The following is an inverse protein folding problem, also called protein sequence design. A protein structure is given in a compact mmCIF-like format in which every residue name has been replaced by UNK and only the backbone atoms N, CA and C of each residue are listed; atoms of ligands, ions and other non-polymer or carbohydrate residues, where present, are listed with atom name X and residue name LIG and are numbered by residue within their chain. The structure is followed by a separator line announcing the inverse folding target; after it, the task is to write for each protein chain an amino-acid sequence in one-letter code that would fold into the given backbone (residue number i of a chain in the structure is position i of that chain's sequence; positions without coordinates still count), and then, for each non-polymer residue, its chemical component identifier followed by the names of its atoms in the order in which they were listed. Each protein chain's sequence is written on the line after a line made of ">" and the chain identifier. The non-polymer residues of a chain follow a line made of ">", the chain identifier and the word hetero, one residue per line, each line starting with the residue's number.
data_IF_749225021644
#
_entry.id   IF_749225021644
#
_cell.length_a   1.000
_cell.length_b   1.000
_cell.length_c   1.000
_cell.angle_alpha   90.00
_cell.angle_beta   90.00
_cell.angle_gamma   90.00
#
_symmetry.space_group_name_H-M   'P 1'
#
loop_
_entity.id
_entity.type
_entity.pdbx_description
1 polymer ?
#
# COMPACT_ATOMS: atom_id res chain seq x y z
N UNK A 1 -59.09 2.58 -2.88
CA UNK A 1 -58.89 1.87 -1.47
C UNK A 1 -57.80 2.13 -1.54
N UNK A 2 -57.57 2.47 -0.32
CA UNK A 2 -56.09 2.44 0.66
C UNK A 2 -55.98 1.74 1.47
N UNK A 3 -54.20 1.23 1.41
CA UNK A 3 -54.27 0.21 2.16
C UNK A 3 -52.53 0.55 2.61
N UNK A 4 -52.33 1.54 4.19
CA UNK A 4 -51.85 1.16 4.65
C UNK A 4 -50.78 0.41 5.19
N UNK A 5 -49.49 0.22 5.16
CA UNK A 5 -48.33 -0.33 5.61
C UNK A 5 -48.11 0.21 6.83
N UNK A 6 -48.90 -0.28 7.76
CA UNK A 6 -48.17 -0.28 9.71
C UNK A 6 -47.50 -1.42 10.47
N UNK A 7 -46.28 -1.18 10.75
CA UNK A 7 -45.95 -2.35 10.88
C UNK A 7 -44.02 -2.00 11.47
N UNK A 8 -43.82 -1.31 12.31
CA UNK A 8 -42.77 -0.57 13.20
C UNK A 8 -42.57 -1.90 14.06
N UNK A 9 -41.39 -2.38 13.87
CA UNK A 9 -40.69 -3.06 14.95
C UNK A 9 -40.29 -2.37 15.74
N UNK A 10 -40.16 -2.70 17.23
CA UNK A 10 -39.57 -2.03 18.48
C UNK A 10 -38.00 -1.65 18.04
N UNK A 11 -37.64 -1.06 18.42
CA UNK A 11 -36.19 -1.06 18.83
C UNK A 11 -35.39 -2.00 19.70
N UNK A 12 -34.52 -2.53 20.03
CA UNK A 12 -34.07 -3.22 20.56
C UNK A 12 -33.35 -2.06 21.69
N UNK A 13 -33.60 -2.67 23.41
CA UNK A 13 -33.33 -1.67 24.34
C UNK A 13 -31.85 -1.09 24.24
N UNK A 14 -31.17 -0.24 24.63
CA UNK A 14 -30.24 0.45 24.23
C UNK A 14 -29.04 0.00 25.59
N UNK A 15 -28.22 -0.29 24.56
CA UNK A 15 -26.60 -1.44 24.91
C UNK A 15 -26.09 0.28 25.81
N UNK A 16 -25.75 -0.82 27.03
CA UNK A 16 -25.20 0.04 28.10
C UNK A 16 -24.00 0.79 27.82
N UNK A 17 -23.80 2.21 27.98
CA UNK A 17 -22.91 2.71 28.16
C UNK A 17 -21.52 2.29 28.48
N UNK A 18 -20.52 2.60 27.94
CA UNK A 18 -19.01 1.69 28.45
C UNK A 18 -18.65 2.89 29.19
N UNK A 19 -17.98 2.47 30.24
CA UNK A 19 -17.50 3.53 31.58
C UNK A 19 -16.46 4.39 30.53
N UNK A 20 -16.19 5.72 31.35
CA UNK A 20 -15.58 6.66 30.60
C UNK A 20 -14.27 5.79 30.67
N UNK A 21 -13.27 6.03 29.77
CA UNK A 21 -11.64 6.14 30.25
C UNK A 21 -10.67 6.41 31.33
N UNK A 22 -9.80 5.79 31.79
CA UNK A 22 -9.28 6.19 32.84
C UNK A 22 -8.46 7.34 32.49
N UNK A 23 -8.34 7.89 33.38
CA UNK A 23 -7.91 9.66 33.86
C UNK A 23 -6.41 9.49 32.87
N UNK A 24 -5.88 8.95 33.19
CA UNK A 24 -4.35 8.55 32.08
C UNK A 24 -4.29 8.28 30.95
N UNK A 25 -5.49 7.49 30.30
CA UNK A 25 -5.56 8.25 28.83
C UNK A 25 -6.36 8.84 28.31
N UNK A 26 -7.13 9.72 29.47
CA UNK A 26 -7.55 10.97 28.58
C UNK A 26 -6.49 12.31 28.74
N UNK A 27 -5.78 12.13 29.26
CA UNK A 27 -4.27 13.00 29.64
C UNK A 27 -3.30 12.54 28.28
N UNK A 28 -3.35 11.11 28.21
CA UNK A 28 -2.18 10.91 27.09
C UNK A 28 -2.76 11.22 25.57
N UNK A 29 -3.99 10.76 25.54
CA UNK A 29 -5.00 11.15 24.53
C UNK A 29 -6.30 12.23 23.80
N UNK A 30 -6.22 12.68 25.35
CA UNK A 30 -7.77 13.74 25.48
C UNK A 30 -6.79 14.79 24.04
N UNK A 31 -8.03 15.68 23.86
CA UNK A 31 -7.52 17.16 23.00
C UNK A 31 -6.77 17.72 24.11
N UNK A 32 -5.84 18.16 23.69
CA UNK A 32 -4.60 19.13 24.30
C UNK A 32 -5.34 20.62 24.01
N UNK A 33 -6.02 21.05 25.06
CA UNK A 33 -6.52 22.59 24.78
C UNK A 33 -7.52 23.15 23.77
N UNK A 34 -7.89 24.52 23.38
CA UNK A 34 -8.66 24.97 22.43
C UNK A 34 -7.30 25.31 21.62
N UNK A 35 -7.06 24.32 20.60
CA UNK A 35 -6.76 24.67 19.18
C UNK A 35 -7.43 25.60 18.22
N UNK A 36 -7.38 26.87 18.09
CA UNK A 36 -8.33 27.76 17.11
C UNK A 36 -7.34 27.33 16.23
N UNK A 37 -7.58 26.69 15.20
CA UNK A 37 -6.96 26.22 13.91
C UNK A 37 -7.59 25.05 13.66
N UNK A 38 -8.74 25.30 13.11
CA UNK A 38 -9.39 24.18 11.94
C UNK A 38 -8.36 24.72 10.64
N UNK A 39 -8.64 23.74 9.93
CA UNK A 39 -7.12 23.58 9.13
C UNK A 39 -7.41 24.01 7.95
N UNK A 40 -9.13 23.95 7.58
CA UNK A 40 -9.48 24.39 6.25
C UNK A 40 -10.92 24.94 6.84
N UNK A 41 -11.43 26.13 6.33
CA UNK A 41 -13.03 26.46 6.23
C UNK A 41 -13.45 25.49 5.22
N UNK A 42 -15.37 25.31 5.17
CA UNK A 42 -15.57 24.37 3.68
C UNK A 42 -15.98 25.50 3.08
N UNK A 43 -15.89 25.57 1.46
CA UNK A 43 -16.35 26.31 0.63
C UNK A 43 -17.50 26.66 0.55
N UNK A 44 -17.64 28.00 0.64
CA UNK A 44 -19.38 28.37 0.85
C UNK A 44 -19.76 29.27 1.77
N UNK A 45 -19.34 29.05 2.84
CA UNK A 45 -19.48 29.51 4.51
C UNK A 45 -19.24 30.94 3.98
N UNK A 46 -20.27 31.76 4.95
CA UNK A 46 -20.23 33.31 5.29
C UNK A 46 -19.43 33.32 6.31
N UNK A 47 -18.44 34.05 6.67
CA UNK A 47 -17.72 33.95 8.04
C UNK A 47 -18.53 34.46 9.08
N UNK A 48 -18.61 33.83 10.14
CA UNK A 48 -19.17 34.22 11.56
C UNK A 48 -20.29 33.42 11.77
N UNK A 49 -20.84 32.38 11.25
CA UNK A 49 -22.36 31.65 11.66
C UNK A 49 -21.66 30.12 11.64
N UNK A 50 -21.44 29.70 13.37
CA UNK A 50 -21.00 28.59 14.43
C UNK A 50 -22.18 28.10 14.07
N UNK A 51 -22.59 27.05 13.56
CA UNK A 51 -23.25 26.23 13.74
C UNK A 51 -22.70 25.24 14.33
N UNK A 52 -23.01 24.87 15.62
CA UNK A 52 -22.76 23.33 16.48
C UNK A 52 -23.89 22.65 16.06
N UNK A 53 -23.26 21.55 15.22
CA UNK A 53 -23.88 20.44 14.99
C UNK A 53 -23.50 19.31 16.29
N UNK A 54 -24.43 19.18 17.49
CA UNK A 54 -24.46 17.85 18.36
C UNK A 54 -25.00 17.30 17.55
N UNK A 55 -24.98 16.24 16.78
CA UNK A 55 -25.41 14.92 16.21
C UNK A 55 -24.41 14.22 15.38
N UNK A 56 -24.65 13.11 15.65
CA UNK A 56 -24.09 11.89 14.66
C UNK A 56 -23.98 11.81 13.28
N UNK A 57 -23.31 11.75 12.82
CA UNK A 57 -22.82 12.33 10.92
C UNK A 57 -23.91 11.38 10.12
N UNK A 58 -24.50 10.64 10.34
CA UNK A 58 -25.76 9.46 10.01
C UNK A 58 -26.99 9.70 9.59
N UNK A 59 -27.29 11.65 10.81
CA UNK A 59 -28.88 11.88 10.57
C UNK A 59 -28.99 12.49 9.24
N UNK A 60 -29.86 12.83 8.65
CA UNK A 60 -30.76 12.75 7.28
C UNK A 60 -30.25 14.30 6.74
N UNK A 61 -29.73 15.41 7.73
CA UNK A 61 -29.56 16.36 7.09
C UNK A 61 -27.88 16.52 7.03
N UNK A 62 -27.19 15.22 7.05
CA UNK A 62 -26.21 15.29 6.48
C UNK A 62 -26.28 15.63 4.96
N UNK A 63 -26.49 15.37 4.28
CA UNK A 63 -27.22 15.47 2.85
C UNK A 63 -27.02 17.10 2.26
N UNK A 64 -26.78 17.65 3.05
CA UNK A 64 -26.76 19.21 2.77
C UNK A 64 -25.31 19.50 3.25
N UNK A 65 -24.21 18.12 3.27
CA UNK A 65 -22.45 19.02 3.38
C UNK A 65 -21.92 18.90 2.03
N UNK A 66 -21.88 20.12 2.30
CA UNK A 66 -21.02 20.53 1.05
C UNK A 66 -20.07 19.47 0.25
N UNK A 67 -18.99 18.74 1.50
CA UNK A 67 -17.94 17.94 1.35
C UNK A 67 -18.32 16.67 0.47
N UNK A 68 -19.86 16.28 0.65
CA UNK A 68 -20.70 15.37 0.23
C UNK A 68 -21.15 15.22 -1.20
N UNK A 69 -21.33 16.47 -1.62
CA UNK A 69 -21.84 16.79 -2.90
C UNK A 69 -20.90 16.62 -4.32
N UNK A 70 -21.56 15.29 -4.93
CA UNK A 70 -20.27 14.80 -5.81
C UNK A 70 -20.23 16.07 -7.01
N UNK A 71 -21.45 16.41 -6.92
CA UNK A 71 -21.97 17.86 -8.22
C UNK A 71 -21.32 19.13 -7.58
N UNK A 72 -20.48 19.29 -6.52
CA UNK A 72 -20.17 20.49 -5.94
C UNK A 72 -19.00 21.31 -6.89
N UNK A 73 -18.80 22.32 -7.66
CA UNK A 73 -18.13 22.22 -8.32
C UNK A 73 -16.60 22.60 -7.77
N UNK A 74 -15.23 22.03 -7.76
CA UNK A 74 -13.97 22.66 -7.23
C UNK A 74 -13.37 23.90 -7.70
N UNK A 75 -14.21 24.82 -6.99
CA UNK A 75 -13.37 26.09 -6.80
C UNK A 75 -12.32 26.14 -6.09
N UNK A 76 -11.31 26.38 -6.87
CA UNK A 76 -9.95 26.58 -6.43
C UNK A 76 -10.11 28.02 -5.84
N UNK A 77 -9.67 28.36 -4.95
CA UNK A 77 -9.49 29.86 -4.81
C UNK A 77 -8.46 30.13 -4.72
N UNK A 78 -8.20 31.79 -5.54
CA UNK A 78 -7.46 32.08 -6.17
C UNK A 78 -6.11 32.38 -4.49
N UNK A 79 -4.74 32.46 -4.65
CA UNK A 79 -4.31 32.62 -3.74
C UNK A 79 -4.60 33.97 -3.00
N UNK A 80 -4.57 34.17 -1.35
CA UNK A 80 -5.04 35.58 -0.74
C UNK A 80 -3.48 36.27 -1.34
N UNK A 81 -3.52 37.11 -2.02
CA UNK A 81 -2.55 38.60 -2.65
C UNK A 81 -3.32 39.15 -1.80
N UNK A 82 -2.77 39.72 -0.65
CA UNK A 82 -3.55 41.40 -0.19
C UNK A 82 -2.72 42.23 -0.88
N UNK A 83 -4.27 42.55 -1.43
CA UNK A 83 -4.06 44.04 -2.23
C UNK A 83 -4.20 45.05 -1.33
N UNK A 84 -3.08 45.40 -1.07
CA UNK A 84 -3.16 46.67 -0.05
C UNK A 84 -3.82 48.15 -1.14
N UNK A 85 -4.52 48.40 -0.83
CA UNK A 85 -5.22 49.64 -1.11
C UNK A 85 -4.45 51.08 -0.61
N UNK A 86 -3.70 51.32 -1.93
CA UNK A 86 -3.28 52.57 -2.18
C UNK A 86 -4.49 53.64 -2.06
N UNK A 87 -4.75 53.97 -1.10
CA UNK A 87 -5.15 55.22 -0.62
C UNK A 87 -5.03 56.41 -1.41
N UNK A 88 -5.08 56.78 -2.82
CA UNK A 88 -5.02 57.98 -3.42
C UNK A 88 -5.65 58.94 -2.52
N UNK A 89 -4.97 59.63 -1.77
CA UNK A 89 -5.51 61.21 -1.83
C UNK A 89 -5.84 62.01 -2.90
N UNK A 90 -7.05 62.68 -2.93
CA UNK A 90 -7.14 63.50 -4.39
C UNK A 90 -6.49 64.63 -4.25
N UNK A 91 -5.61 64.89 -5.54
CA UNK A 91 -4.47 65.93 -5.70
C UNK A 91 -5.47 66.67 -6.53
N UNK A 92 -6.30 67.66 -5.62
CA UNK A 92 -6.61 69.39 -6.89
C UNK A 92 -5.97 69.85 -7.35
N UNK A 93 -5.59 69.48 -8.72
CA UNK A 93 -5.40 70.63 -9.34
C UNK A 93 -5.79 71.71 -10.23
N UNK A 94 -5.90 72.59 -8.94
CA UNK A 94 -6.15 73.79 -9.79
C UNK A 94 -5.46 74.43 -11.51
N UNK A 95 -6.04 74.88 -12.19
CA UNK A 95 -5.26 74.88 -13.45
C UNK A 95 -5.94 76.66 -13.37
N UNK A 96 -4.77 76.95 -12.79
CA UNK A 96 -4.11 78.84 -13.35
C UNK A 96 -3.23 79.24 -12.63
N UNK A 97 -2.15 79.28 -13.43
CA UNK A 97 -0.69 79.91 -13.22
C UNK A 97 0.50 79.70 -12.82
N UNK A 98 0.82 79.95 -14.04
CA UNK A 98 2.74 79.42 -14.42
C UNK A 98 3.15 80.54 -14.16
N UNK A 99 4.04 80.92 -12.60
CA UNK A 99 4.81 81.69 -12.08
C UNK A 99 6.23 81.66 -12.97
N UNK A 100 6.26 81.94 -13.53
CA UNK A 100 7.86 82.25 -14.05
C UNK A 100 8.79 82.32 -12.89
N UNK A 101 9.22 81.91 -12.09
CA UNK A 101 10.35 82.62 -11.00
C UNK A 101 11.36 82.88 -12.21
N UNK A 102 11.74 84.04 -12.28
CA UNK A 102 12.94 84.83 -13.25
C UNK A 102 14.07 84.77 -11.84
N UNK A 103 15.18 83.60 -12.36
CA UNK A 103 16.45 83.21 -11.85
C UNK A 103 17.38 84.87 -11.53
N UNK A 104 16.82 85.77 -12.22
CA UNK A 104 17.70 86.95 -12.11
C UNK A 104 17.94 87.71 -11.02
N UNK A 105 16.91 87.49 -10.01
CA UNK A 105 16.44 88.22 -8.27
C UNK A 105 17.00 87.43 -7.48
N UNK A 106 17.56 86.40 -7.62
CA UNK A 106 17.76 85.79 -6.15
C UNK A 106 19.76 86.21 -5.90
N UNK A 107 19.21 87.14 -4.24
CA UNK A 107 21.03 87.17 -4.05
C UNK A 107 21.76 86.46 -4.13
N UNK A 108 22.91 86.86 -4.24
CA UNK A 108 23.96 85.62 -4.54
C UNK A 108 23.77 84.65 -2.70
N UNK A 109 23.21 85.60 -2.14
CA UNK A 109 23.36 84.76 -0.52
C UNK A 109 22.43 83.60 -0.57
N UNK A 110 21.36 83.64 -1.08
CA UNK A 110 20.36 82.67 -1.55
C UNK A 110 20.31 81.99 -2.29
N UNK A 111 21.34 81.83 -3.18
CA UNK A 111 21.89 80.62 -3.91
C UNK A 111 23.18 79.79 -3.16
N UNK A 112 23.64 80.67 -2.35
CA UNK A 112 24.73 79.93 -1.79
C UNK A 112 24.22 79.08 -0.64
N UNK A 113 23.15 79.85 -0.05
CA UNK A 113 22.71 79.12 0.95
C UNK A 113 21.59 77.84 0.61
N UNK A 114 20.96 77.51 -0.83
CA UNK A 114 20.51 76.55 -1.20
C UNK A 114 21.36 76.15 -1.87
N UNK A 115 22.54 75.79 -2.53
CA UNK A 115 24.05 74.97 -2.59
C UNK A 115 24.06 74.42 -1.24
N UNK A 116 24.34 75.04 -0.23
CA UNK A 116 24.77 74.70 1.07
C UNK A 116 23.73 73.51 1.96
N UNK A 117 22.51 74.00 1.57
CA UNK A 117 21.69 73.06 1.69
C UNK A 117 21.06 71.83 0.83
N UNK A 118 21.32 72.24 -0.53
CA UNK A 118 21.33 70.91 -1.47
C UNK A 118 22.34 69.77 -0.80
N UNK A 119 24.22 70.39 -0.55
CA UNK A 119 24.94 69.49 0.03
C UNK A 119 24.60 68.96 1.17
N UNK A 120 24.06 69.88 2.32
CA UNK A 120 23.68 69.12 3.66
C UNK A 120 22.85 67.94 3.25
N UNK A 121 21.96 68.13 2.54
CA UNK A 121 20.54 66.95 2.06
C UNK A 121 21.58 65.99 1.58
N UNK A 122 22.56 65.94 0.17
CA UNK A 122 23.47 65.27 -0.23
C UNK A 122 24.14 64.19 0.82
N UNK A 123 24.83 65.05 1.63
CA UNK A 123 25.36 64.51 2.58
C UNK A 123 24.88 63.66 3.65
N UNK A 124 23.91 64.15 4.31
CA UNK A 124 22.61 63.80 5.30
C UNK A 124 22.20 62.13 4.44
N UNK A 125 21.78 62.58 3.02
CA UNK A 125 21.09 61.57 2.20
C UNK A 125 22.07 60.10 1.67
N UNK A 126 23.66 60.59 1.76
CA UNK A 126 24.55 59.89 1.55
C UNK A 126 24.92 58.90 2.32
N UNK A 127 24.83 59.79 4.01
CA UNK A 127 25.46 59.15 5.14
C UNK A 127 24.27 58.30 5.63
N UNK A 128 22.58 58.41 5.65
CA UNK A 128 21.77 57.65 5.30
C UNK A 128 22.15 55.86 4.87
N UNK A 129 22.14 56.28 3.44
CA UNK A 129 22.42 55.61 2.54
C UNK A 129 23.26 54.66 2.14
N UNK A 130 24.86 55.29 2.85
CA UNK A 130 25.83 54.32 3.89
C UNK A 130 25.26 53.47 4.77
N UNK A 131 24.89 53.84 5.81
CA UNK A 131 24.02 53.08 6.65
C UNK A 131 23.24 52.33 6.54
N UNK A 132 22.21 52.55 5.89
CA UNK A 132 21.60 51.56 5.42
C UNK A 132 21.71 50.20 3.86
N UNK A 133 22.71 50.56 3.43
CA UNK A 133 23.58 49.95 2.79
C UNK A 133 24.91 49.04 3.79
N UNK A 134 25.41 49.47 4.50
CA UNK A 134 25.99 48.82 5.46
C UNK A 134 25.62 47.74 6.62
N UNK A 135 23.70 48.34 7.30
CA UNK A 135 23.40 47.44 7.51
C UNK A 135 22.33 46.00 6.76
N UNK A 136 21.91 46.78 5.51
CA UNK A 136 21.55 45.84 4.48
C UNK A 136 22.44 44.65 3.81
N UNK A 137 23.64 44.68 4.02
CA UNK A 137 24.40 43.91 3.79
C UNK A 137 25.08 42.59 4.96
N UNK A 138 24.29 42.68 5.75
CA UNK A 138 23.78 41.64 7.33
C UNK A 138 22.67 41.19 7.35
N UNK A 139 22.00 41.34 6.32
CA UNK A 139 20.33 40.50 6.15
C UNK A 139 20.52 39.10 5.97
N UNK A 140 20.40 38.30 6.83
CA UNK A 140 20.47 36.85 6.71
C UNK A 140 20.08 36.17 5.75
N UNK A 141 19.12 36.42 5.15
CA UNK A 141 18.18 36.32 3.96
C UNK A 141 19.34 36.34 2.56
N UNK A 142 20.39 37.48 2.58
CA UNK A 142 21.18 37.73 1.00
C UNK A 142 22.92 37.28 1.50
N UNK A 143 23.17 36.78 2.26
CA UNK A 143 24.48 36.62 2.38
C UNK A 143 24.88 35.19 1.37
N UNK A 144 25.73 36.02 0.20
CA UNK A 144 25.96 34.82 -0.24
C UNK A 144 27.33 33.50 0.70
N UNK A 145 26.75 32.52 0.69
CA UNK A 145 27.36 31.63 1.82
C UNK A 145 26.87 31.11 3.35
N UNK A 146 25.78 31.27 3.07
CA UNK A 146 25.37 29.64 3.91
C UNK A 146 25.66 28.54 3.69
N UNK A 147 26.26 28.16 4.47
CA UNK A 147 26.98 26.73 4.38
C UNK A 147 25.78 25.76 5.70
N UNK A 148 25.01 25.25 4.48
CA UNK A 148 24.36 24.18 5.24
C UNK A 148 25.26 23.56 6.20
N UNK A 149 25.25 23.63 7.32
CA UNK A 149 26.26 22.57 8.23
C UNK A 149 25.70 21.34 7.78
N UNK A 150 26.46 20.84 7.19
CA UNK A 150 25.70 18.75 7.00
C UNK A 150 25.80 18.64 8.31
N UNK A 151 24.37 17.93 9.01
CA UNK A 151 24.60 17.01 9.96
C UNK A 151 24.94 16.04 9.73
N UNK A 152 25.84 15.63 10.47
CA UNK A 152 26.82 14.16 10.26
C UNK A 152 25.48 13.31 10.09
N UNK A 153 25.56 12.46 8.96
CA UNK A 153 24.89 11.18 9.33
C UNK A 153 24.86 10.39 10.47
N UNK A 154 24.41 10.64 11.48
CA UNK A 154 23.98 10.36 13.12
C UNK A 154 23.82 9.05 13.33
N UNK A 155 23.16 7.92 12.31
CA UNK A 155 22.79 6.45 12.30
C UNK A 155 23.53 5.64 12.30
N UNK A 156 24.73 5.26 13.22
CA UNK A 156 25.55 3.99 13.12
C UNK A 156 24.03 2.93 12.47
N UNK A 157 24.07 2.27 11.85
CA UNK A 157 23.60 1.31 11.16
C UNK A 157 23.35 -0.05 12.12
N UNK A 158 22.79 -0.61 13.53
CA UNK A 158 22.88 -1.76 14.16
C UNK A 158 23.24 -3.11 13.06
N UNK A 159 23.97 -4.04 12.96
CA UNK A 159 23.78 -5.10 12.00
C UNK A 159 22.70 -5.72 12.65
N UNK A 160 21.58 -6.31 11.49
CA UNK A 160 20.40 -6.85 12.21
C UNK A 160 19.44 -5.51 11.83
N UNK A 161 19.43 -4.68 11.67
CA UNK A 161 18.86 -3.43 11.39
C UNK A 161 17.95 -3.52 10.24
N UNK A 162 16.53 -3.41 10.11
CA UNK A 162 16.26 -3.16 8.98
C UNK A 162 16.69 -1.94 7.99
N UNK A 163 17.35 -1.39 8.23
CA UNK A 163 18.18 -0.83 7.16
C UNK A 163 19.82 -1.38 6.70
N UNK A 164 20.22 -2.88 7.52
CA UNK A 164 21.43 -3.31 7.21
C UNK A 164 20.24 -4.66 6.54
N UNK A 165 19.28 -5.30 6.70
CA UNK A 165 19.20 -6.44 6.16
C UNK A 165 18.55 -5.55 4.48
N UNK A 166 17.93 -4.50 4.48
CA UNK A 166 17.40 -4.38 3.09
C UNK A 166 18.37 -4.36 2.38
N UNK A 167 19.50 -3.45 2.55
CA UNK A 167 20.90 -3.75 2.10
C UNK A 167 21.29 -4.71 1.63
N UNK A 168 21.15 -6.01 2.42
CA UNK A 168 21.72 -6.72 1.79
C UNK A 168 20.90 -7.95 1.01
N UNK A 169 19.36 -7.63 0.70
CA UNK A 169 18.51 -8.33 0.47
C UNK A 169 18.00 -8.00 -0.92
N UNK A 170 17.73 -6.27 -1.22
CA UNK A 170 17.31 -5.18 -2.15
C UNK A 170 18.34 -5.74 -3.33
N UNK A 171 19.61 -6.35 -3.60
CA UNK A 171 20.16 -6.67 -4.78
C UNK A 171 19.75 -7.93 -5.05
N UNK A 172 19.22 -8.75 -4.85
CA UNK A 172 18.65 -10.30 -4.98
C UNK A 172 17.24 -9.89 -5.50
N UNK A 173 16.15 -8.86 -4.79
CA UNK A 173 14.78 -8.64 -5.50
C UNK A 173 15.03 -6.96 -6.54
N UNK A 174 14.21 -7.73 -7.58
CA UNK A 174 14.03 -7.29 -9.45
C UNK A 174 12.43 -6.61 -9.13
N UNK A 175 12.71 -5.69 -10.49
CA UNK A 175 11.27 -5.26 -10.56
C UNK A 175 11.18 -5.76 -12.22
N UNK A 176 9.91 -6.63 -12.22
CA UNK A 176 9.83 -7.17 -13.26
C UNK A 176 8.27 -6.13 -13.56
N UNK A 177 8.62 -5.58 -15.22
CA UNK A 177 8.34 -5.24 -16.06
C UNK A 177 7.20 -6.11 -17.47
N UNK A 178 6.01 -5.94 -17.59
CA UNK A 178 5.50 -6.72 -18.58
C UNK A 178 4.57 -5.59 -19.24
N UNK A 179 5.18 -6.21 -20.51
CA UNK A 179 4.49 -5.22 -21.84
C UNK A 179 3.40 -5.85 -22.60
N UNK A 180 2.23 -5.83 -22.73
CA UNK A 180 1.54 -6.36 -24.08
C UNK A 180 0.63 -5.26 -24.66
N UNK A 181 1.11 -5.06 -25.71
CA UNK A 181 0.83 -4.02 -26.82
C UNK A 181 1.40 -2.67 -26.01
N UNK A 182 -0.08 -1.85 -25.79
CA UNK A 182 -0.34 -1.13 -25.07
C UNK A 182 -0.42 -0.82 -23.32
N UNK A 183 -0.55 -2.40 -23.36
CA UNK A 183 -1.18 -2.55 -21.42
C UNK A 183 0.31 -2.72 -21.02
N UNK A 184 0.58 -2.48 -19.89
CA UNK A 184 1.60 -3.10 -18.93
C UNK A 184 1.59 -3.30 -17.41
N UNK A 185 1.94 -4.10 -16.82
CA UNK A 185 1.89 -4.85 -15.40
C UNK A 185 3.21 -4.35 -15.08
N UNK A 186 3.58 -4.84 -13.40
CA UNK A 186 4.42 -4.28 -12.62
C UNK A 186 4.55 -5.11 -11.61
N UNK A 187 5.79 -5.43 -11.03
CA UNK A 187 5.61 -6.30 -9.75
C UNK A 187 6.83 -6.58 -9.56
N UNK A 188 7.60 -7.50 -8.47
CA UNK A 188 8.47 -7.97 -8.25
C UNK A 188 9.31 -9.35 -8.15
N UNK A 189 9.97 -10.00 -8.10
CA UNK A 189 10.93 -11.05 -8.27
C UNK A 189 12.18 -11.34 -6.81
N UNK A 190 12.27 -12.51 -7.09
CA UNK A 190 12.75 -12.85 -5.72
C UNK A 190 13.97 -13.73 -7.15
N UNK A 191 15.83 -13.43 -6.79
CA UNK A 191 16.58 -14.29 -7.75
C UNK A 191 16.57 -15.49 -6.59
N UNK A 192 16.40 -16.84 -7.00
CA UNK A 192 16.38 -17.86 -6.16
C UNK A 192 17.60 -18.59 -6.49
N UNK A 193 18.66 -18.35 -7.50
CA UNK A 193 19.47 -19.49 -8.24
C UNK A 193 20.22 -17.98 -9.63
N UNK A 194 21.35 -17.58 -8.84
CA UNK A 194 21.99 -16.35 -9.11
C UNK A 194 23.02 -16.98 -10.65
N UNK A 195 23.16 -17.91 -10.22
CA UNK A 195 24.20 -18.79 -11.17
C UNK A 195 23.37 -19.19 -12.83
N UNK A 196 22.72 -19.55 -12.85
CA UNK A 196 21.72 -20.15 -13.93
C UNK A 196 20.32 -19.10 -14.52
N UNK A 197 20.23 -17.83 -13.53
CA UNK A 197 19.31 -16.34 -13.82
C UNK A 197 17.89 -16.70 -12.91
N UNK A 198 17.79 -18.24 -12.69
CA UNK A 198 15.93 -17.90 -11.89
C UNK A 198 15.89 -17.16 -11.20
N UNK A 199 14.29 -16.47 -11.13
CA UNK A 199 13.89 -15.43 -10.44
C UNK A 199 12.77 -16.09 -10.19
N UNK A 200 11.85 -16.17 -9.04
CA UNK A 200 10.52 -16.56 -8.73
C UNK A 200 9.63 -15.22 -8.47
N UNK A 201 8.55 -15.20 -8.73
CA UNK A 201 7.51 -13.97 -9.32
C UNK A 201 6.05 -14.13 -8.90
N UNK A 202 4.96 -14.03 -8.96
CA UNK A 202 3.93 -13.96 -8.75
C UNK A 202 3.64 -14.58 -9.93
N UNK A 203 2.34 -15.24 -10.47
CA UNK A 203 1.72 -15.64 -11.77
C UNK A 203 1.32 -14.45 -12.27
N UNK A 204 0.18 -14.03 -11.37
CA UNK A 204 -0.48 -12.91 -11.50
C UNK A 204 0.24 -11.82 -12.66
N UNK A 205 1.54 -11.75 -11.95
CA UNK A 205 2.39 -10.63 -12.52
C UNK A 205 2.35 -10.91 -13.43
N UNK A 206 2.96 -12.17 -14.26
CA UNK A 206 3.37 -12.78 -15.53
C UNK A 206 2.35 -13.17 -16.40
N UNK A 207 1.44 -13.39 -16.16
CA UNK A 207 -0.03 -14.31 -16.71
C UNK A 207 -0.40 -13.59 -17.63
N UNK A 208 -0.61 -11.94 -17.83
CA UNK A 208 -1.04 -11.91 -19.20
C UNK A 208 -0.13 -11.78 -20.22
N UNK A 209 1.17 -12.26 -19.91
CA UNK A 209 2.43 -11.81 -21.31
C UNK A 209 2.08 -13.64 -21.67
N UNK A 210 1.81 -14.95 -21.51
CA UNK A 210 2.46 -16.15 -21.31
C UNK A 210 1.51 -16.28 -22.76
N UNK A 211 2.04 -16.75 -23.72
CA UNK A 211 1.39 -17.34 -25.20
C UNK A 211 0.88 -16.02 -25.86
N UNK A 212 1.34 -14.74 -25.53
CA UNK A 212 0.68 -13.74 -26.36
C UNK A 212 2.21 -13.28 -26.92
N UNK A 213 1.80 -13.08 -28.54
CA UNK A 213 2.48 -12.94 -29.70
C UNK A 213 3.41 -11.36 -29.12
N UNK A 214 4.50 -11.04 -29.30
CA UNK A 214 5.01 -9.81 -28.88
C UNK A 214 5.18 -9.03 -27.62
N UNK A 215 4.34 -9.84 -26.93
CA UNK A 215 4.77 -9.86 -25.17
C UNK A 215 6.22 -9.38 -24.90
N UNK A 216 6.73 -8.46 -23.95
CA UNK A 216 7.71 -8.40 -23.23
C UNK A 216 7.82 -8.71 -21.78
N UNK A 217 8.93 -9.02 -21.69
CA UNK A 217 9.25 -9.63 -19.75
C UNK A 217 10.32 -9.08 -19.73
N UNK A 218 10.32 -7.96 -18.92
CA UNK A 218 12.15 -7.58 -18.77
C UNK A 218 12.30 -7.35 -17.09
N UNK A 219 13.17 -7.88 -16.26
CA UNK A 219 13.94 -8.12 -15.16
C UNK A 219 14.88 -6.65 -14.97
N UNK A 220 14.61 -5.85 -14.26
CA UNK A 220 15.29 -4.21 -14.15
C UNK A 220 15.70 -4.63 -12.38
N UNK A 221 17.22 -4.73 -12.46
CA UNK A 221 17.99 -4.94 -11.08
C UNK A 221 18.33 -3.97 -10.40
N UNK A 222 18.62 -4.15 -9.13
CA UNK A 222 19.13 -2.71 -8.38
C UNK A 222 20.41 -2.00 -8.67
N UNK A 223 20.95 -2.38 -9.68
CA UNK A 223 21.68 -1.71 -10.26
C UNK A 223 21.41 -0.57 -11.43
N UNK A 224 19.83 -0.46 -11.64
CA UNK A 224 19.16 -0.14 -12.51
C UNK A 224 19.36 -0.56 -14.02
N UNK A 225 20.44 -1.59 -14.50
CA UNK A 225 20.59 -2.45 -15.27
C UNK A 225 19.18 -3.40 -15.66
N UNK A 226 18.67 -3.86 -17.01
CA UNK A 226 17.71 -4.77 -17.36
C UNK A 226 18.00 -5.45 -18.08
N UNK A 227 17.47 -6.93 -18.28
CA UNK A 227 17.88 -7.89 -18.98
C UNK A 227 16.35 -8.58 -19.29
N UNK A 228 16.20 -9.04 -20.99
CA UNK A 228 14.56 -9.46 -21.03
C UNK A 228 14.77 -10.87 -20.24
N UNK A 229 13.73 -11.18 -19.89
CA UNK A 229 13.43 -12.20 -19.35
C UNK A 229 12.59 -12.99 -20.00
N UNK A 230 12.48 -14.89 -19.98
CA UNK A 230 10.86 -15.70 -20.88
C UNK A 230 10.50 -16.11 -19.22
N UNK A 231 9.25 -16.77 -19.28
CA UNK A 231 8.94 -17.93 -18.44
C UNK A 231 9.24 -19.05 -19.00
N UNK A 232 9.65 -19.89 -17.43
CA UNK A 232 9.95 -20.93 -17.10
C UNK A 232 8.85 -21.68 -17.24
N UNK A 233 7.78 -21.35 -16.08
CA UNK A 233 6.73 -22.17 -15.97
C UNK A 233 5.61 -21.07 -15.14
N UNK A 234 4.55 -21.41 -15.00
CA UNK A 234 3.88 -21.02 -14.17
C UNK A 234 2.78 -21.89 -13.40
N UNK A 235 2.40 -21.15 -11.95
CA UNK A 235 1.03 -22.15 -11.67
C UNK A 235 -0.02 -21.44 -11.16
N UNK A 236 -1.35 -20.94 -11.41
CA UNK A 236 -1.91 -20.19 -11.42
C UNK A 236 -2.51 -20.82 -10.04
N UNK A 237 -2.47 -21.83 -9.26
CA UNK A 237 -2.86 -22.77 -8.34
C UNK A 237 -2.65 -21.85 -6.90
N UNK A 238 -0.84 -21.44 -7.16
CA UNK A 238 -0.04 -21.31 -5.96
C UNK A 238 0.18 -20.08 -6.39
N UNK A 239 -0.53 -19.22 -7.05
CA UNK A 239 0.52 -17.99 -7.72
C UNK A 239 2.11 -17.50 -7.58
N UNK A 240 2.51 -18.76 -8.53
CA UNK A 240 4.17 -18.65 -8.42
C UNK A 240 4.63 -19.08 -9.91
N UNK A 241 5.23 -18.31 -10.35
CA UNK A 241 5.62 -18.00 -11.32
C UNK A 241 7.28 -18.04 -11.31
N UNK A 242 8.04 -18.69 -12.44
CA UNK A 242 9.61 -18.72 -12.57
C UNK A 242 9.91 -18.27 -13.85
N UNK A 243 10.80 -17.02 -13.74
CA UNK A 243 11.20 -16.38 -14.91
C UNK A 243 13.06 -16.84 -15.29
N UNK A 244 13.61 -16.88 -15.89
CA UNK A 244 14.91 -16.86 -16.69
C UNK A 244 15.37 -15.74 -17.26
N UNK A 245 16.59 -15.27 -17.34
CA UNK A 245 17.07 -13.92 -17.38
C UNK A 245 18.77 -14.78 -17.98
N UNK A 246 19.23 -13.99 -19.02
CA UNK A 246 20.51 -13.98 -19.10
C UNK A 246 21.68 -13.01 -18.61
N UNK A 247 22.38 -12.90 -17.07
CA UNK A 247 22.39 -11.71 -17.14
C UNK A 247 23.74 -12.44 -16.04
N UNK A 248 25.02 -12.58 -15.80
CA UNK A 248 25.69 -12.92 -15.15
C UNK A 248 25.94 -11.83 -13.47
N UNK A 249 26.47 -12.57 -12.75
CA UNK A 249 27.03 -12.44 -11.42
C UNK A 249 25.78 -12.01 -10.48
N UNK A 250 24.60 -12.31 -10.91
CA UNK A 250 23.28 -12.10 -9.82
C UNK A 250 23.42 -12.87 -8.43
N UNK A 251 23.18 -11.85 -7.93
CA UNK A 251 23.07 -12.12 -6.24
C UNK A 251 21.77 -13.22 -5.61
N UNK A 252 21.54 -14.12 -5.28
CA UNK A 252 21.32 -15.28 -5.00
C UNK A 252 20.37 -14.81 -3.32
N UNK A 253 19.15 -14.51 -3.21
CA UNK A 253 18.91 -14.53 -2.12
C UNK A 253 19.04 -15.51 -1.26
N UNK A 254 18.83 -15.61 -0.28
CA UNK A 254 19.06 -16.56 1.19
C UNK A 254 17.65 -17.05 1.55
N UNK A 255 17.40 -18.27 1.36
CA UNK A 255 16.24 -18.65 1.26
C UNK A 255 16.22 -19.28 3.26
N UNK A 256 14.94 -18.75 3.50
CA UNK A 256 14.91 -19.74 4.94
C UNK A 256 13.70 -20.57 4.96
N UNK A 257 13.39 -21.13 6.12
CA UNK A 257 12.41 -21.77 6.28
C UNK A 257 11.20 -21.49 7.18
N UNK A 258 10.04 -21.49 6.36
CA UNK A 258 8.73 -21.19 6.56
C UNK A 258 8.25 -21.97 7.41
N UNK A 259 8.29 -23.38 8.36
CA UNK A 259 7.95 -23.99 9.22
C UNK A 259 8.22 -23.46 10.37
N UNK A 260 9.44 -23.07 10.10
CA UNK A 260 10.07 -22.33 11.50
C UNK A 260 9.49 -21.13 12.22
N UNK A 261 8.53 -20.48 11.49
CA UNK A 261 8.27 -19.14 11.68
C UNK A 261 7.26 -19.12 12.73
N UNK A 262 7.01 -17.74 13.48
CA UNK A 262 6.17 -17.67 14.86
C UNK A 262 5.51 -16.45 14.44
N UNK A 263 4.10 -16.61 15.21
CA UNK A 263 3.94 -14.96 15.56
C UNK A 263 4.34 -14.45 15.77
N UNK A 264 4.22 -13.09 15.68
CA UNK A 264 5.21 -12.29 16.18
C UNK A 264 6.61 -12.24 15.99
N UNK A 265 6.89 -13.12 15.23
CA UNK A 265 8.13 -12.57 14.16
C UNK A 265 8.51 -11.39 13.41
N UNK A 266 9.62 -10.38 13.30
CA UNK A 266 9.42 -9.27 13.43
C UNK A 266 10.31 -9.92 11.35
N UNK A 267 9.60 -8.69 10.55
CA UNK A 267 9.87 -9.09 8.99
C UNK A 267 9.78 -7.73 8.15
N UNK A 268 10.39 -8.09 7.35
CA UNK A 268 10.67 -6.69 6.36
C UNK A 268 10.38 -7.17 4.81
N UNK A 269 8.95 -6.57 4.58
CA UNK A 269 8.68 -6.57 3.12
C UNK A 269 9.72 -6.21 1.89
N UNK A 270 10.19 -6.54 1.16
CA UNK A 270 11.14 -5.90 0.37
C UNK A 270 10.44 -5.83 -1.63
N UNK A 271 10.00 -5.36 -2.01
CA UNK A 271 9.44 -5.05 -3.56
C UNK A 271 10.21 -3.64 -4.34
N UNK A 272 10.42 -4.28 -5.96
CA UNK A 272 10.90 -3.23 -6.54
C UNK A 272 9.80 -2.71 -7.29
N UNK A 273 9.19 -1.37 -7.17
CA UNK A 273 7.84 -1.10 -7.58
C UNK A 273 8.91 -0.52 -8.88
N UNK A 274 8.22 0.00 -10.19
CA UNK A 274 8.39 0.23 -11.13
C UNK A 274 9.91 0.82 -11.26
N UNK A 275 10.87 -0.27 -11.47
CA UNK A 275 12.04 -0.14 -11.12
C UNK A 275 12.75 0.38 -10.35
N UNK A 276 12.17 1.38 -9.19
CA UNK A 276 13.05 2.18 -8.75
C UNK A 276 13.60 1.08 -7.39
N UNK A 277 14.53 1.46 -6.89
CA UNK A 277 15.53 0.24 -6.13
C UNK A 277 14.82 0.40 -4.64
N UNK A 278 14.02 -0.76 -4.36
CA UNK A 278 13.23 -0.84 -3.18
C UNK A 278 12.58 -0.36 -2.33
N UNK A 279 11.10 -0.53 -2.65
CA UNK A 279 10.23 -0.41 -1.30
C UNK A 279 10.74 -1.38 -0.40
N UNK A 280 10.88 -0.59 0.81
CA UNK A 280 11.43 -1.36 2.45
C UNK A 280 10.15 -1.07 2.58
N UNK A 281 8.92 -2.52 3.69
CA UNK A 281 7.96 -2.10 4.65
C UNK A 281 8.44 -2.85 6.15
N UNK A 282 7.80 -2.73 6.74
CA UNK A 282 8.23 -3.41 8.20
C UNK A 282 7.02 -3.99 8.80
N UNK A 283 6.90 -4.75 9.94
CA UNK A 283 6.36 -5.67 10.40
C UNK A 283 6.54 -6.99 11.22
N UNK A 284 5.34 -7.77 11.54
CA UNK A 284 5.20 -8.64 12.20
C UNK A 284 4.79 -9.80 11.31
N UNK A 285 4.98 -11.14 11.77
CA UNK A 285 3.99 -12.64 11.44
C UNK A 285 3.20 -12.18 12.07
N UNK A 286 1.49 -12.10 11.68
CA UNK A 286 0.61 -11.74 12.29
C UNK A 286 -0.74 -12.99 12.32
N UNK A 287 -0.54 -13.87 11.77
CA UNK A 287 -0.89 -15.06 11.26
C UNK A 287 0.24 -16.08 10.40
N UNK A 288 -0.35 -17.52 10.79
CA UNK A 288 0.02 -18.45 10.30
C UNK A 288 -0.80 -19.11 9.51
N UNK A 289 -0.59 -20.00 8.61
CA UNK A 289 -1.59 -20.97 7.82
C UNK A 289 -2.76 -20.69 7.33
N UNK A 290 -3.51 -18.76 6.82
CA UNK A 290 -4.13 -18.48 6.94
C UNK A 290 -4.58 -18.70 5.40
N UNK A 291 -5.74 -19.44 5.08
CA UNK A 291 -6.23 -19.86 3.90
C UNK A 291 -7.37 -18.71 3.12
N UNK A 292 -6.39 -17.95 2.13
CA UNK A 292 -6.84 -17.27 1.37
C UNK A 292 -6.57 -17.44 0.26
N UNK A 293 -7.99 -17.04 -0.74
CA UNK A 293 -7.97 -17.60 -2.05
C UNK A 293 -7.62 -16.01 -2.94
N UNK A 294 -6.82 -16.05 -3.52
CA UNK A 294 -6.07 -15.26 -4.49
C UNK A 294 -6.63 -15.32 -6.09
N UNK A 295 -7.57 -14.14 -6.64
CA UNK A 295 -7.80 -13.77 -7.68
C UNK A 295 -7.76 -12.50 -8.30
N UNK A 296 -6.98 -12.59 -9.23
CA UNK A 296 -6.45 -11.36 -10.07
C UNK A 296 -7.57 -11.03 -10.97
N UNK A 297 -7.77 -9.50 -10.97
CA UNK A 297 -8.33 -8.96 -12.50
C UNK A 297 -7.99 -8.53 -13.58
N UNK A 298 -8.11 -9.88 -14.43
CA UNK A 298 -7.11 -9.90 -16.10
C UNK A 298 -6.20 -10.76 -15.85
N UNK A 299 -5.89 -11.64 -14.81
CA UNK A 299 -5.17 -13.00 -14.62
C UNK A 299 -6.03 -14.27 -14.56
N UNK A 300 -5.13 -15.38 -15.32
CA UNK A 300 -5.65 -16.94 -14.73
C UNK A 300 -5.64 -17.37 -13.42
N UNK A 301 -4.92 -15.91 -12.54
CA UNK A 301 -4.80 -16.61 -11.19
C UNK A 301 -6.01 -17.21 -10.40
N UNK A 302 -6.35 -18.18 -9.84
CA UNK A 302 -7.02 -18.70 -8.69
C UNK A 302 -6.79 -19.86 -7.89
N UNK A 303 -6.18 -19.24 -6.85
CA UNK A 303 -5.17 -19.71 -5.86
C UNK A 303 -5.69 -19.81 -4.79
N UNK A 304 -5.79 -20.89 -4.10
CA UNK A 304 -6.26 -20.66 -2.71
C UNK A 304 -4.83 -21.64 -1.59
N UNK A 305 -3.98 -20.43 -1.49
CA UNK A 305 -3.14 -20.54 -0.18
C UNK A 305 -3.04 -20.64 0.90
N UNK A 306 -2.17 -21.49 1.79
CA UNK A 306 -1.85 -21.21 3.34
C UNK A 306 -1.05 -20.42 3.31
N UNK A 307 -1.37 -18.68 4.08
CA UNK A 307 -0.64 -17.63 3.86
C UNK A 307 0.11 -17.37 5.18
N UNK A 308 1.22 -17.01 4.95
CA UNK A 308 1.83 -16.17 5.96
C UNK A 308 0.80 -14.58 5.97
N UNK A 309 0.18 -14.51 7.26
CA UNK A 309 -0.39 -12.94 6.78
C UNK A 309 0.73 -12.28 8.06
N UNK A 310 0.59 -10.90 7.41
CA UNK A 310 1.61 -9.76 8.37
C UNK A 310 0.96 -8.71 8.18
N UNK A 311 1.41 -7.37 8.67
CA UNK A 311 1.15 -6.32 9.24
C UNK A 311 1.93 -5.13 8.62
N UNK A 312 3.10 -5.69 7.99
CA UNK A 312 3.98 -4.93 7.32
C UNK A 312 3.21 -4.97 6.06
N UNK A 313 3.13 -3.18 5.06
CA UNK A 313 2.20 -3.11 4.03
C UNK A 313 2.97 -3.45 3.15
N UNK A 314 1.25 -4.72 2.32
CA UNK A 314 2.14 -5.15 1.50
C UNK A 314 0.88 -4.47 0.07
N UNK A 315 1.61 -3.48 -1.05
CA UNK A 315 0.92 -3.15 -1.97
C UNK A 315 1.15 -3.25 -3.40
N UNK A 316 0.31 -3.10 -4.34
CA UNK A 316 0.63 -3.13 -5.69
C UNK A 316 2.48 -2.70 -5.97
N UNK A 317 2.80 -3.76 -7.05
CA UNK A 317 4.06 -3.65 -7.53
C UNK A 317 5.72 -4.27 -6.05
N UNK A 318 4.86 -4.72 -4.62
CA UNK A 318 5.39 -5.30 -3.50
C UNK A 318 4.96 -7.13 -4.52
N UNK A 319 4.18 -7.47 -4.94
CA UNK A 319 4.18 -8.33 -5.41
C UNK A 319 4.78 -9.20 -6.22
N UNK A 320 5.57 -10.76 -5.57
CA UNK A 320 6.62 -11.34 -6.13
C UNK A 320 8.18 -11.18 -5.58
N UNK A 321 8.00 -9.76 -4.43
CA UNK A 321 9.17 -9.61 -3.91
C UNK A 321 9.32 -10.41 -2.89
N UNK A 322 9.94 -10.34 -1.79
CA UNK A 322 10.74 -11.00 -0.80
C UNK A 322 10.02 -10.64 0.65
N UNK A 323 9.32 -11.36 1.34
CA UNK A 323 9.18 -11.21 2.92
C UNK A 323 10.26 -12.26 3.40
N UNK A 324 11.12 -11.10 3.88
CA UNK A 324 12.30 -11.79 5.00
C UNK A 324 12.15 -11.05 6.57
N UNK A 325 13.16 -12.45 7.19
CA UNK A 325 12.99 -12.38 8.68
C UNK A 325 14.42 -11.55 8.90
N UNK A 326 14.25 -11.40 10.44
CA UNK A 326 15.10 -10.82 10.97
C UNK A 326 16.94 -10.80 10.83
N UNK A 327 17.35 -12.06 10.06
CA UNK A 327 18.42 -12.56 9.95
C UNK A 327 18.72 -12.39 7.90
N UNK A 328 17.54 -11.65 7.39
CA UNK A 328 17.41 -11.44 5.77
C UNK A 328 16.94 -12.73 4.73
N UNK A 329 16.99 -13.79 5.80
CA UNK A 329 16.25 -15.07 5.11
C UNK A 329 14.87 -14.68 4.23
N UNK A 330 14.78 -15.18 3.35
CA UNK A 330 13.15 -15.02 2.12
C UNK A 330 12.28 -16.44 3.07
N UNK A 331 11.35 -16.01 3.91
CA UNK A 331 10.54 -16.82 4.49
C UNK A 331 9.39 -16.85 3.76
N UNK A 332 8.92 -15.89 2.71
CA UNK A 332 8.12 -16.00 2.11
C UNK A 332 7.81 -14.72 0.71
N UNK A 333 7.24 -15.27 -0.01
CA UNK A 333 7.00 -14.53 -1.29
C UNK A 333 5.40 -13.77 -1.68
N UNK A 334 6.06 -11.68 -1.15
CA UNK A 334 4.77 -11.13 -1.23
C UNK A 334 3.73 -11.57 -2.18
N UNK A 335 2.42 -11.30 -2.08
CA UNK A 335 1.24 -11.22 -2.50
C UNK A 335 0.28 -10.46 -2.35
N UNK A 336 -0.57 -8.97 -3.10
CA UNK A 336 -0.95 -8.02 -3.02
C UNK A 336 -2.31 -8.17 -3.73
N UNK A 337 -2.78 -9.01 -4.20
CA UNK A 337 -3.81 -9.78 -4.86
C UNK A 337 -4.84 -9.88 -3.53
N UNK A 338 -4.72 -9.89 -2.05
CA UNK A 338 -4.88 -10.83 -1.25
C UNK A 338 -5.66 -9.35 -0.44
N UNK A 339 -6.28 -8.54 -0.95
CA UNK A 339 -7.15 -7.06 -0.27
C UNK A 339 -8.38 -7.15 -0.24
N UNK A 340 -9.06 -6.97 0.87
CA UNK A 340 -10.29 -7.23 1.28
C UNK A 340 -11.32 -5.91 1.05
N UNK A 341 -11.54 -5.60 -0.35
CA UNK A 341 -11.82 -4.84 -0.93
C UNK A 341 -11.87 -3.65 -2.09
N UNK A 342 -12.29 -3.79 -3.40
CA UNK A 342 -12.15 -2.71 -4.30
C UNK A 342 -11.01 -2.14 -4.86
N UNK A 343 -11.00 -1.60 -6.19
CA UNK A 343 -9.64 -1.68 -6.83
C UNK A 343 -9.56 -0.20 -6.03
N UNK A 344 -8.26 0.05 -5.52
CA UNK A 344 -7.55 1.35 -4.91
C UNK A 344 -7.97 1.76 -3.49
N UNK A 345 -7.84 0.82 -2.57
CA UNK A 345 -6.78 1.11 -1.49
C UNK A 345 -5.61 0.20 -1.26
N UNK A 346 -4.71 1.15 -0.51
CA UNK A 346 -3.94 0.61 0.06
C UNK A 346 -3.74 -0.18 0.68
N UNK A 347 -2.57 -0.93 1.40
CA UNK A 347 -2.55 -1.85 2.48
C UNK A 347 -3.28 -1.00 4.06
N UNK A 348 -4.32 -2.02 4.46
CA UNK A 348 -5.19 -2.03 5.21
C UNK A 348 -4.73 -2.38 6.67
N UNK A 349 -3.34 -2.90 6.70
CA UNK A 349 -2.45 -3.81 7.69
C UNK A 349 -2.85 -4.78 7.80
N UNK A 350 -3.33 -5.54 6.73
CA UNK A 350 -3.24 -6.85 6.23
C UNK A 350 -2.34 -7.11 4.87
N UNK A 351 -1.26 -7.81 4.83
CA UNK A 351 -0.42 -8.31 3.93
C UNK A 351 -0.38 -10.23 4.14
N UNK A 352 -0.16 -10.20 2.87
CA UNK A 352 0.28 -11.94 3.01
C UNK A 352 0.99 -12.33 2.18
N UNK A 353 1.96 -13.48 2.38
CA UNK A 353 3.13 -13.78 1.32
C UNK A 353 2.44 -15.51 1.89
N UNK A 354 3.17 -15.68 0.07
CA UNK A 354 3.53 -17.23 0.13
C UNK A 354 4.15 -18.21 1.00
N UNK A 355 4.14 -18.94 1.39
CA UNK A 355 5.87 -19.41 2.17
C UNK A 355 6.62 -20.11 1.12
N UNK A 356 7.54 -19.47 1.98
CA UNK A 356 8.97 -20.03 1.14
C UNK A 356 9.80 -21.27 0.51
N UNK A 357 8.86 -22.42 1.44
CA UNK A 357 8.72 -23.54 1.75
C UNK A 357 7.83 -24.33 0.47
N UNK A 358 6.88 -23.73 0.04
CA UNK A 358 5.98 -24.16 -1.16
C UNK A 358 6.36 -23.30 -2.16
N UNK A 359 6.75 -22.31 -2.04
CA UNK A 359 7.67 -21.72 -3.07
C UNK A 359 8.66 -22.07 -3.79
N UNK A 360 9.23 -22.42 -3.16
CA UNK A 360 10.84 -23.51 -3.20
C UNK A 360 10.23 -24.73 -3.84
N UNK A 361 9.28 -25.45 -3.73
CA UNK A 361 8.95 -27.11 -3.84
C UNK A 361 8.39 -26.98 -5.38
N UNK A 362 7.20 -25.83 -5.60
CA UNK A 362 6.76 -25.01 -6.67
C UNK A 362 7.61 -24.78 -7.94
N UNK A 363 8.82 -23.95 -7.70
CA UNK A 363 9.78 -23.36 -8.73
C UNK A 363 10.34 -24.44 -8.74
N UNK A 364 10.97 -25.42 -7.95
CA UNK A 364 11.69 -26.60 -8.76
C UNK A 364 10.94 -27.64 -9.50
N UNK A 365 10.05 -27.41 -9.19
CA UNK A 365 8.92 -28.31 -10.31
C UNK A 365 8.59 -28.07 -11.41
N UNK A 366 8.57 -26.43 -11.41
CA UNK A 366 8.21 -25.68 -12.93
C UNK A 366 9.97 -25.22 -13.31
N UNK A 367 10.65 -25.58 -12.66
CA UNK A 367 12.31 -25.46 -13.43
C UNK A 367 12.89 -27.00 -14.20
N UNK A 368 12.28 -27.98 -13.18
CA UNK A 368 12.15 -29.32 -14.15
C UNK A 368 11.44 -30.06 -14.99
N UNK A 369 10.52 -29.56 -14.54
CA UNK A 369 8.77 -29.76 -15.89
C UNK A 369 8.07 -29.16 -16.70
N UNK A 370 8.53 -27.63 -15.93
CA UNK A 370 7.97 -26.94 -16.65
C UNK A 370 5.88 -26.43 -16.04
N UNK A 371 5.69 -27.39 -15.20
CA UNK A 371 4.70 -27.59 -14.51
C UNK A 371 5.06 -28.14 -13.38
N UNK A 372 3.76 -27.31 -12.18
CA UNK A 372 3.84 -27.62 -10.38
C UNK A 372 2.31 -28.62 -11.28
N UNK A 373 2.40 -29.65 -9.77
CA UNK A 373 1.45 -30.76 -9.94
C UNK A 373 0.94 -30.09 -8.36
N UNK A 374 -0.62 -30.19 -7.89
CA UNK A 374 -0.91 -30.46 -6.85
C UNK A 374 -2.33 -31.56 -6.78
N UNK A 375 -2.22 -32.39 -5.37
CA UNK A 375 -3.29 -32.73 -4.88
C UNK A 375 -4.67 -32.41 -5.34
N UNK A 376 -5.16 -33.41 -5.12
CA UNK A 376 -6.86 -33.33 -5.64
C UNK A 376 -7.85 -34.39 -5.28
N UNK A 377 -8.77 -34.19 -4.35
CA UNK A 377 -10.03 -34.76 -3.94
C UNK A 377 -10.71 -35.40 -5.66
N UNK A 378 -10.91 -34.50 -6.38
CA UNK A 378 -12.12 -33.90 -7.41
C UNK A 378 -13.47 -33.55 -6.70
N UNK A 379 -13.44 -33.02 -6.27
CA UNK A 379 -15.04 -32.47 -5.32
C UNK A 379 -14.73 -30.67 -5.29
N UNK A 380 -16.24 -30.56 -5.90
CA UNK A 380 -16.42 -29.21 -5.89
C UNK A 380 -17.26 -28.95 -4.49
N UNK A 381 -16.62 -27.80 -3.54
CA UNK A 381 -16.89 -27.86 -2.41
C UNK A 381 -17.64 -26.21 -2.30
N UNK A 382 -18.40 -25.62 -0.85
CA UNK A 382 -18.47 -24.13 -0.53
C UNK A 382 -18.64 -24.52 0.99
N UNK A 383 -18.23 -22.92 1.08
CA UNK A 383 -18.11 -22.98 3.01
C UNK A 383 -19.60 -22.98 3.68
N UNK A 384 -19.77 -24.06 4.18
CA UNK A 384 -21.26 -23.61 5.54
C UNK A 384 -20.69 -22.99 7.11
N UNK A 385 -21.63 -22.42 7.04
CA UNK A 385 -21.46 -21.94 8.79
C UNK A 385 -22.69 -21.63 9.28
N UNK A 386 -23.55 -23.13 9.63
CA UNK A 386 -24.39 -22.60 10.23
C UNK A 386 -24.95 -22.78 12.13
N UNK A 387 -23.94 -21.71 12.53
CA UNK A 387 -23.54 -21.68 13.94
C UNK A 387 -23.07 -23.06 14.62
N UNK A 388 -23.42 -23.81 14.13
CA UNK A 388 -22.90 -25.36 15.31
C UNK A 388 -21.77 -26.08 14.40
N UNK A 389 -21.80 -25.90 12.79
CA UNK A 389 -21.26 -26.89 12.67
C UNK A 389 -20.34 -25.84 11.41
N UNK A 390 -19.50 -25.19 11.44
CA UNK A 390 -18.62 -25.36 9.97
C UNK A 390 -18.17 -26.10 9.42
N UNK A 391 -17.68 -26.20 7.58
CA UNK A 391 -17.44 -27.24 7.30
C UNK A 391 -16.81 -26.96 5.51
N UNK A 392 -16.74 -27.74 5.02
CA UNK A 392 -16.43 -27.68 3.44
C UNK A 392 -17.80 -28.11 2.96
N UNK A 393 -19.05 -27.86 2.58
CA UNK A 393 -19.84 -28.76 1.90
C UNK A 393 -19.58 -29.30 0.51
N UNK A 394 -19.66 -30.46 0.33
CA UNK A 394 -19.38 -31.05 -0.97
C UNK A 394 -20.91 -30.63 -1.93
N UNK A 395 -21.04 -29.62 -3.08
CA UNK A 395 -22.09 -29.34 -4.06
C UNK A 395 -21.55 -31.08 -5.16
N UNK A 396 -20.70 -31.39 -5.84
CA UNK A 396 -20.46 -31.89 -6.96
C UNK A 396 -18.85 -33.34 -6.26
N UNK A 397 -19.24 -34.07 -6.89
CA UNK A 397 -18.54 -35.11 -7.05
C UNK A 397 -17.97 -35.65 -7.95
N UNK A 398 -16.50 -35.37 -8.55
CA UNK A 398 -16.03 -36.07 -9.98
C UNK A 398 -16.40 -37.12 -10.12
N UNK A 399 -17.00 -38.25 -11.33
CA UNK A 399 -16.76 -39.17 -11.62
C UNK A 399 -15.17 -40.01 -12.03
N UNK A 400 -14.81 -41.16 -10.96
CA UNK A 400 -13.69 -41.89 -11.26
C UNK A 400 -12.69 -40.73 -10.31
N UNK A 401 -12.96 -39.97 -9.59
CA UNK A 401 -12.15 -38.92 -8.54
C UNK A 401 -11.74 -39.43 -7.47
N UNK A 402 -10.62 -39.52 -6.97
CA UNK A 402 -10.83 -40.00 -5.46
C UNK A 402 -11.87 -39.69 -4.28
N UNK A 403 -12.22 -38.81 -4.39
CA UNK A 403 -13.45 -38.66 -3.29
C UNK A 403 -14.55 -39.73 -3.70
N UNK A 404 -14.68 -39.80 -5.19
CA UNK A 404 -16.04 -40.93 -5.91
C UNK A 404 -15.76 -42.13 -5.48
N UNK A 405 -14.40 -42.78 -5.60
CA UNK A 405 -13.75 -44.04 -5.15
C UNK A 405 -13.40 -44.25 -3.39
N UNK A 406 -13.48 -43.37 -3.15
CA UNK A 406 -13.76 -43.29 -1.48
C UNK A 406 -15.16 -43.28 -0.73
N UNK A 407 -16.05 -42.65 -1.60
CA UNK A 407 -17.41 -43.11 -1.38
C UNK A 407 -17.72 -41.51 -0.68
N UNK A 408 -17.31 -40.31 -0.88
CA UNK A 408 -17.48 -39.20 -0.57
C UNK A 408 -18.53 -38.41 -1.47
N UNK A 409 -19.98 -38.45 -1.27
CA UNK A 409 -21.02 -37.61 -2.09
C UNK A 409 -21.13 -36.15 -1.67
N UNK A 410 -22.13 -35.91 -2.54
CA UNK A 410 -22.82 -34.53 -2.98
C UNK A 410 -23.65 -34.44 -1.47
N UNK A 411 -23.72 -33.51 -0.97
CA UNK A 411 -24.20 -32.51 0.23
C UNK A 411 -23.44 -33.55 1.69
N UNK A 412 -22.26 -33.85 1.35
CA UNK A 412 -21.47 -34.29 2.74
C UNK A 412 -20.92 -33.09 3.22
N UNK A 413 -20.33 -32.84 4.32
CA UNK A 413 -19.93 -31.36 4.80
C UNK A 413 -18.54 -31.97 5.19
N UNK A 414 -17.48 -31.79 4.56
CA UNK A 414 -15.90 -32.46 5.18
C UNK A 414 -15.42 -31.49 6.60
N UNK A 415 -15.24 -31.40 7.24
CA UNK A 415 -15.08 -30.77 8.66
C UNK A 415 -13.36 -31.37 9.14
N UNK A 416 -12.67 -32.59 8.58
CA UNK A 416 -11.52 -32.85 8.77
C UNK A 416 -10.52 -33.25 7.70
N UNK A 417 -9.44 -32.90 7.69
CA UNK A 417 -8.28 -34.00 6.84
C UNK A 417 -7.24 -34.37 7.36
N UNK A 418 -6.92 -35.87 7.59
CA UNK A 418 -5.65 -35.95 8.40
C UNK A 418 -5.61 -35.51 9.91
N UNK A 419 -7.04 -35.38 10.21
CA UNK A 419 -7.40 -34.62 11.87
C UNK A 419 -6.70 -33.33 11.84
N UNK A 420 -6.82 -32.31 10.72
CA UNK A 420 -6.98 -30.92 10.47
C UNK A 420 -8.23 -30.42 10.60
N UNK A 421 -8.71 -29.99 11.33
CA UNK A 421 -9.89 -29.09 11.44
C UNK A 421 -10.01 -28.11 9.63
N UNK A 422 -11.31 -28.59 9.21
CA UNK A 422 -11.49 -27.43 8.17
C UNK A 422 -12.81 -26.90 8.21
N UNK A 423 -12.98 -25.75 8.45
CA UNK A 423 -13.98 -24.72 8.72
C UNK A 423 -14.60 -24.18 7.48
N UNK A 424 -14.08 -24.24 6.31
CA UNK A 424 -14.28 -23.41 4.90
C UNK A 424 -13.77 -24.15 3.78
N UNK A 425 -14.93 -24.09 2.83
CA UNK A 425 -13.92 -24.61 1.05
C UNK A 425 -12.43 -24.50 1.13
N UNK A 426 -12.03 -22.98 1.29
CA UNK A 426 -10.53 -23.02 1.46
C UNK A 426 -9.60 -23.83 2.10
N UNK A 427 -9.92 -23.63 3.49
CA UNK A 427 -9.41 -25.00 4.33
C UNK A 427 -9.17 -25.89 3.96
N UNK A 428 -10.30 -26.62 3.19
CA UNK A 428 -10.47 -28.01 2.74
C UNK A 428 -9.18 -27.55 1.42
N UNK A 429 -9.16 -26.94 0.84
CA UNK A 429 -8.37 -27.52 -0.96
C UNK A 429 -6.33 -26.98 0.25
N UNK A 430 -6.46 -26.15 0.91
CA UNK A 430 -5.33 -26.02 1.76
C UNK A 430 -5.15 -27.42 2.30
N UNK A 431 -5.57 -27.80 3.04
CA UNK A 431 -5.22 -29.45 3.67
C UNK A 431 -5.09 -30.22 2.76
N UNK A 432 -6.18 -30.35 1.93
CA UNK A 432 -5.26 -31.25 0.84
C UNK A 432 -4.15 -31.15 0.32
N UNK A 433 -4.03 -29.76 -0.44
CA UNK A 433 -2.91 -29.05 -0.79
C UNK A 433 -1.47 -29.49 -0.32
N UNK A 434 -1.49 -29.55 0.90
CA UNK A 434 -0.56 -29.90 1.81
C UNK A 434 0.43 -31.57 1.74
N UNK A 435 -0.63 -32.25 0.87
CA UNK A 435 -0.26 -33.49 0.70
C UNK A 435 0.47 -34.02 -0.72
N UNK A 436 1.00 -35.04 -1.16
CA UNK A 436 1.50 -35.02 -2.70
C UNK A 436 0.29 -36.25 -3.50
N UNK A 437 0.35 -35.89 -4.68
CA UNK A 437 -0.87 -37.00 -5.25
C UNK A 437 0.11 -38.27 -5.27
N UNK A 438 -1.19 -39.50 -4.76
CA UNK A 438 -1.00 -40.48 -4.69
C UNK A 438 -0.87 -40.79 -2.76
N UNK A 439 -0.79 -39.72 -2.17
CA UNK A 439 -0.80 -40.08 -0.42
C UNK A 439 -2.30 -40.31 -0.05
N UNK A 440 -2.40 -40.97 1.40
CA UNK A 440 -3.42 -41.87 1.56
C UNK A 440 -4.08 -40.64 2.60
N UNK A 441 -5.16 -39.94 2.95
CA UNK A 441 -5.38 -39.15 3.77
C UNK A 441 -7.12 -39.12 4.27
N UNK A 442 -6.69 -39.49 5.32
CA UNK A 442 -8.24 -39.70 6.41
C UNK A 442 -9.41 -38.16 5.87
N UNK A 443 -10.43 -38.17 5.79
CA UNK A 443 -11.29 -37.15 5.61
C UNK A 443 -12.45 -37.89 6.38
N UNK A 444 -12.79 -36.60 7.50
CA UNK A 444 -13.78 -36.72 8.29
C UNK A 444 -14.89 -35.77 7.32
N UNK A 445 -16.00 -36.56 7.38
CA UNK A 445 -17.48 -36.13 6.78
C UNK A 445 -17.89 -36.01 7.36
N UNK A 446 -19.39 -35.46 7.39
CA UNK A 446 -20.62 -35.04 8.17
C UNK A 446 -22.00 -35.37 7.04
N UNK A 447 -22.41 -37.19 7.48
CA UNK A 447 -23.58 -37.18 5.84
C UNK A 447 -24.56 -37.43 7.22
N UNK A 448 -25.97 -37.30 6.44
CA UNK A 448 -27.04 -37.16 7.33
C UNK A 448 -26.70 -36.54 8.90
N UNK A 449 -25.86 -36.21 9.51
CA UNK A 449 -25.39 -35.54 10.90
C UNK A 449 -25.11 -36.97 11.61
N UNK A 450 -24.20 -37.64 11.10
CA UNK A 450 -22.81 -38.43 11.51
C UNK A 450 -21.96 -37.91 10.73
N UNK A 451 -21.01 -38.12 11.51
CA UNK A 451 -19.62 -37.98 11.17
C UNK A 451 -19.11 -39.38 10.84
N UNK A 452 -18.05 -39.47 9.69
CA UNK A 452 -17.59 -40.83 8.94
C UNK A 452 -16.51 -40.21 8.41
N UNK A 453 -15.47 -41.46 8.67
CA UNK A 453 -13.91 -41.30 8.02
C UNK A 453 -13.55 -41.96 6.91
N UNK A 454 -13.38 -41.21 6.12
CA UNK A 454 -13.06 -41.87 5.07
C UNK A 454 -11.83 -42.28 4.32
N UNK A 455 -11.02 -43.36 3.87
CA UNK A 455 -9.49 -43.34 3.61
C UNK A 455 -9.78 -42.71 1.94
N UNK A 456 -8.79 -41.69 1.55
CA UNK A 456 -9.01 -41.17 0.55
C UNK A 456 -7.66 -41.03 -0.35
N UNK A 457 -6.92 -41.70 -1.51
CA UNK A 457 -5.86 -41.97 -2.20
C UNK A 457 -5.82 -40.44 -2.82
N UNK A 458 -5.28 -39.38 -2.66
CA UNK A 458 -5.36 -38.39 -3.63
C UNK A 458 -4.76 -38.41 -4.91
N UNK A 459 -5.10 -37.48 -6.14
CA UNK A 459 -4.43 -37.75 -7.00
C UNK A 459 -4.39 -36.01 -7.81
N UNK A 460 -3.61 -36.21 -8.99
CA UNK A 460 -3.03 -34.99 -9.09
C UNK A 460 -4.34 -34.29 -10.08
N UNK A 461 -4.24 -32.92 -10.11
CA UNK A 461 -5.21 -32.13 -10.44
C UNK A 461 -4.62 -32.20 -11.63
#
# INVERSE_FOLDING_TARGET
>A
MTGGFAGGRPLPPEAPVPPPPPEALLRAFGPSGPSRRGLQDPPGGRPGARRTSTGPWWKPDARADPWRDPHAPAALGAPAVYDEEVRSGPFVVDARGRRKIRLGDLSVRVAVLAVLALLMVGALGGGVGWVLTRTAHESPLLTPGTKLSEVQPGVSRAPGSVSDIAADVTPAVVSIEVRVGQAGATGSGVVIEGKNGYIVTNNHVVSGADGVDGAEIRAVFSDGSGSAARIVGRDPASDIAVLKVEKPGLLTASLGNSDKVVVGDPVVAIGSPLGLAGTVTTGIISALERPVRLSGEGSDTNAVISALQTDAPINPGNSGGALVDGTGAVIGINTAIASLGGSGSGSIGLGFAIPINTARDIAEQLISTGKAVHASLGVNARSVTDGTRDGALVLNVEPGSPADAAGIREEDVVIAVEGQRVGSSEELVVAVDAHDPGDKVTVEVVRGGKSQELEVTLAAA
#
